data_IF_154819978308
#
_entry.id   IF_154819978308
#
_cell.length_a   1.000
_cell.length_b   1.000
_cell.length_c   1.000
_cell.angle_alpha   90.00
_cell.angle_beta   90.00
_cell.angle_gamma   90.00
#
_symmetry.space_group_name_H-M   'P 1'
#
loop_
_entity.id
_entity.type
_entity.pdbx_description
1 polymer ?
#
# COMPACT_ATOMS: atom_id res chain seq x y z
N UNK A 1 -58.81 10.85 10.32
CA UNK A 1 -59.09 9.61 10.43
C UNK A 1 -58.01 9.03 9.18
N UNK A 2 -57.60 7.50 9.52
CA UNK A 2 -56.80 7.20 8.93
C UNK A 2 -57.50 6.16 7.92
N UNK A 3 -57.04 5.90 6.67
CA UNK A 3 -57.51 4.96 5.72
C UNK A 3 -56.86 3.67 5.34
N UNK A 4 -57.16 2.71 6.38
CA UNK A 4 -56.61 1.38 6.13
C UNK A 4 -56.98 0.38 4.85
N UNK A 5 -55.92 0.14 4.06
CA UNK A 5 -55.32 -1.31 3.48
C UNK A 5 -56.49 -1.46 2.45
N UNK A 6 -56.10 -2.69 1.28
CA UNK A 6 -56.10 -4.13 1.84
C UNK A 6 -54.19 -4.65 1.54
N UNK A 7 -53.48 -5.53 2.55
CA UNK A 7 -52.52 -6.45 1.91
C UNK A 7 -53.16 -7.12 0.80
N UNK A 8 -52.10 -7.54 -0.07
CA UNK A 8 -52.43 -8.54 -1.23
C UNK A 8 -51.49 -9.30 -1.12
N UNK A 9 -52.12 -10.84 -0.58
CA UNK A 9 -51.03 -12.15 -0.48
C UNK A 9 -49.62 -12.11 -0.94
N UNK A 10 -48.81 -12.86 -0.05
CA UNK A 10 -47.83 -13.44 0.08
C UNK A 10 -48.06 -14.84 -1.26
N UNK A 11 -47.00 -15.02 -2.07
CA UNK A 11 -46.45 -15.99 -2.64
C UNK A 11 -45.34 -16.55 -1.58
N UNK A 12 -44.95 -17.75 -1.80
CA UNK A 12 -44.08 -18.62 -1.20
C UNK A 12 -42.51 -18.21 -1.26
N UNK A 13 -41.90 -17.36 -0.79
CA UNK A 13 -40.61 -17.03 -1.17
C UNK A 13 -39.62 -18.21 -1.02
N UNK A 14 -38.82 -17.91 -2.71
CA UNK A 14 -38.03 -19.14 -3.14
C UNK A 14 -36.61 -18.34 -2.56
N UNK A 15 -35.51 -19.38 -2.34
CA UNK A 15 -34.68 -19.31 -1.29
C UNK A 15 -33.98 -17.93 -2.72
N UNK A 16 -33.88 -17.89 -3.21
CA UNK A 16 -33.33 -16.99 -4.29
C UNK A 16 -33.31 -15.50 -4.58
N UNK A 17 -34.48 -15.29 -3.96
CA UNK A 17 -35.55 -13.85 -4.05
C UNK A 17 -34.75 -12.95 -2.95
N UNK A 18 -34.44 -13.88 -2.03
CA UNK A 18 -33.86 -13.45 -0.15
C UNK A 18 -32.35 -12.73 -0.49
N UNK A 19 -31.85 -13.69 -1.55
CA UNK A 19 -30.16 -13.42 -1.91
C UNK A 19 -29.74 -12.31 -3.12
N UNK A 20 -31.08 -11.69 -3.74
CA UNK A 20 -30.99 -11.01 -5.07
C UNK A 20 -31.11 -9.36 -4.88
N UNK A 21 -32.12 -9.42 -3.35
CA UNK A 21 -32.13 -7.75 -2.94
C UNK A 21 -33.24 -7.26 -4.05
N UNK A 22 -33.67 -8.04 -5.07
CA UNK A 22 -34.27 -6.99 -6.36
C UNK A 22 -35.25 -6.23 -6.69
N UNK A 23 -36.31 -6.22 -5.21
CA UNK A 23 -37.22 -5.25 -5.37
C UNK A 23 -37.27 -4.12 -4.68
N UNK A 24 -36.01 -3.76 -3.58
CA UNK A 24 -35.90 -2.56 -3.23
C UNK A 24 -35.47 -1.25 -3.91
N UNK A 25 -34.73 -1.65 -5.17
CA UNK A 25 -33.76 -1.11 -6.16
C UNK A 25 -34.28 -0.47 -7.07
N UNK A 26 -35.83 -1.38 -7.81
CA UNK A 26 -36.76 -1.15 -9.32
C UNK A 26 -36.54 0.77 -8.96
N UNK A 27 -37.08 0.56 -7.20
CA UNK A 27 -37.98 2.18 -7.70
C UNK A 27 -36.86 3.33 -7.54
N UNK A 28 -35.57 2.95 -7.99
CA UNK A 28 -33.97 4.03 -7.96
C UNK A 28 -34.00 4.33 -9.45
N UNK A 29 -34.18 3.80 -10.69
CA UNK A 29 -33.79 4.21 -12.03
C UNK A 29 -32.35 3.99 -12.10
N UNK A 30 -31.69 3.15 -12.00
CA UNK A 30 -30.42 3.27 -12.12
C UNK A 30 -30.14 1.63 -12.93
N UNK A 31 -30.61 1.53 -14.30
CA UNK A 31 -29.97 0.07 -15.26
C UNK A 31 -29.28 -0.07 -15.77
N UNK A 32 -28.41 1.29 -16.06
CA UNK A 32 -27.19 1.10 -17.26
C UNK A 32 -26.29 0.86 -16.18
N UNK A 33 -26.19 1.45 -15.13
CA UNK A 33 -24.86 1.35 -14.24
C UNK A 33 -24.69 -0.09 -13.30
N UNK A 34 -25.60 -0.65 -13.40
CA UNK A 34 -25.77 -2.32 -13.26
C UNK A 34 -24.60 -3.09 -14.12
N UNK A 35 -24.54 -3.14 -15.12
CA UNK A 35 -23.88 -3.97 -16.34
C UNK A 35 -22.45 -3.63 -15.92
N UNK A 36 -21.58 -2.45 -16.12
CA UNK A 36 -20.71 -1.74 -16.42
C UNK A 36 -20.22 -2.35 -14.96
N UNK A 37 -20.03 -1.78 -13.81
CA UNK A 37 -20.05 -1.51 -12.46
C UNK A 37 -19.22 -3.03 -12.13
N UNK A 38 -20.41 -3.73 -12.62
CA UNK A 38 -20.47 -5.34 -11.66
C UNK A 38 -18.98 -6.07 -12.81
N UNK A 39 -19.06 -5.95 -13.94
CA UNK A 39 -17.95 -6.44 -14.41
C UNK A 39 -16.55 -5.93 -14.08
N UNK A 40 -16.09 -4.88 -14.15
CA UNK A 40 -15.30 -4.02 -13.92
C UNK A 40 -14.62 -4.45 -12.49
N UNK A 41 -15.35 -4.15 -11.13
CA UNK A 41 -15.39 -5.05 -9.69
C UNK A 41 -14.71 -6.56 -9.60
N UNK A 42 -15.55 -7.05 -10.61
CA UNK A 42 -15.61 -8.42 -10.17
C UNK A 42 -14.16 -8.81 -11.07
N UNK A 43 -14.07 -8.24 -11.85
CA UNK A 43 -12.68 -8.65 -12.65
C UNK A 43 -11.55 -8.59 -11.79
N UNK A 44 -11.54 -7.20 -11.24
CA UNK A 44 -10.68 -6.81 -10.62
C UNK A 44 -10.14 -7.70 -8.90
N UNK A 45 -11.36 -7.93 -8.39
CA UNK A 45 -11.32 -9.03 -7.26
C UNK A 45 -11.15 -10.34 -7.87
N UNK A 46 -11.41 -10.48 -8.58
CA UNK A 46 -11.35 -11.98 -9.58
C UNK A 46 -9.89 -12.00 -10.05
N UNK A 47 -8.84 -11.08 -10.44
CA UNK A 47 -7.70 -10.74 -10.38
C UNK A 47 -6.86 -11.03 -9.53
N UNK A 48 -7.31 -10.42 -8.28
CA UNK A 48 -6.85 -10.15 -7.34
C UNK A 48 -6.82 -11.74 -6.40
N UNK A 49 -8.04 -12.62 -6.38
CA UNK A 49 -8.30 -13.50 -5.70
C UNK A 49 -7.57 -14.63 -6.57
N UNK A 50 -7.00 -14.81 -7.77
CA UNK A 50 -6.82 -15.55 -8.45
C UNK A 50 -5.42 -15.51 -8.08
N UNK A 51 -4.30 -14.01 -8.15
CA UNK A 51 -3.24 -13.62 -7.78
C UNK A 51 -3.22 -14.51 -6.02
N UNK A 52 -4.09 -14.01 -5.05
CA UNK A 52 -3.39 -14.92 -4.03
C UNK A 52 -3.90 -16.59 -4.00
N UNK A 53 -4.90 -16.64 -4.97
CA UNK A 53 -5.03 -18.64 -4.92
C UNK A 53 -3.87 -18.85 -5.62
N UNK A 54 -3.64 -17.94 -6.45
CA UNK A 54 -1.92 -18.72 -7.43
C UNK A 54 -1.24 -19.02 -6.60
N UNK A 55 -0.47 -17.93 -5.66
CA UNK A 55 0.21 -17.46 -4.68
C UNK A 55 -0.01 -18.58 -3.56
N UNK A 56 -1.22 -19.10 -3.08
CA UNK A 56 -1.35 -20.06 -2.43
C UNK A 56 -0.81 -21.46 -2.91
N UNK A 57 -1.21 -22.10 -3.90
CA UNK A 57 -1.35 -23.18 -5.09
C UNK A 57 0.37 -23.35 -5.02
N UNK A 58 0.87 -21.91 -5.55
CA UNK A 58 2.18 -22.07 -5.78
C UNK A 58 3.26 -22.51 -4.37
N UNK A 59 2.70 -22.12 -2.99
CA UNK A 59 3.39 -22.63 -1.87
C UNK A 59 2.71 -23.55 -1.15
N UNK A 60 1.89 -24.09 -1.57
CA UNK A 60 1.75 -25.90 -1.30
C UNK A 60 2.24 -26.90 -2.24
N UNK A 61 2.11 -26.70 -3.14
CA UNK A 61 2.85 -26.83 -3.87
C UNK A 61 4.56 -27.23 -3.91
N UNK A 62 5.56 -25.97 -3.52
CA UNK A 62 6.75 -26.28 -2.85
C UNK A 62 6.65 -26.90 -1.40
N UNK A 63 5.75 -27.21 -0.64
CA UNK A 63 4.96 -27.75 0.41
C UNK A 63 5.67 -28.93 0.28
N UNK A 64 4.74 -29.74 -1.07
CA UNK A 64 4.24 -31.10 -1.48
C UNK A 64 5.51 -31.21 -2.36
N UNK A 65 6.49 -30.66 -2.85
CA UNK A 65 8.09 -31.02 -3.27
C UNK A 65 8.79 -31.11 -2.38
N UNK A 66 8.73 -30.35 -1.49
CA UNK A 66 9.54 -30.66 -0.13
C UNK A 66 9.36 -31.89 0.76
N UNK A 67 8.20 -32.04 0.60
CA UNK A 67 7.85 -33.42 1.21
C UNK A 67 8.20 -34.54 0.38
N UNK A 68 8.10 -34.45 -0.92
CA UNK A 68 8.20 -35.39 -1.65
C UNK A 68 10.15 -35.66 -1.70
N UNK A 69 10.94 -34.74 -1.82
CA UNK A 69 11.99 -34.34 -1.54
C UNK A 69 12.49 -35.24 -0.25
N UNK A 70 12.07 -34.86 1.17
CA UNK A 70 11.77 -35.60 2.36
C UNK A 70 12.03 -37.74 2.27
N UNK A 71 10.76 -37.48 1.73
CA UNK A 71 10.54 -38.79 1.53
C UNK A 71 10.97 -39.62 0.15
N UNK A 72 11.90 -39.17 -0.34
CA UNK A 72 12.53 -39.68 -1.74
C UNK A 72 14.08 -40.27 -0.96
N UNK A 73 14.62 -38.78 -0.02
CA UNK A 73 15.67 -39.61 0.65
C UNK A 73 15.31 -40.21 1.86
N UNK A 74 14.64 -40.38 2.50
CA UNK A 74 14.09 -41.49 3.48
C UNK A 74 14.55 -42.61 3.12
N UNK A 75 13.52 -42.83 1.48
CA UNK A 75 13.52 -44.13 0.93
C UNK A 75 14.71 -44.89 0.52
N UNK A 76 15.66 -43.67 -0.03
CA UNK A 76 17.09 -43.71 -0.29
C UNK A 76 17.92 -44.50 0.66
N UNK A 77 17.88 -43.73 2.30
CA UNK A 77 18.51 -44.23 3.37
C UNK A 77 18.07 -45.71 3.46
N UNK A 78 16.50 -46.17 3.49
CA UNK A 78 16.25 -47.15 3.85
C UNK A 78 16.60 -48.53 2.94
N UNK A 79 16.98 -48.33 1.52
CA UNK A 79 17.61 -48.94 0.34
C UNK A 79 18.84 -49.15 0.72
N UNK A 80 19.44 -48.40 0.87
CA UNK A 80 21.29 -48.34 1.51
C UNK A 80 21.36 -49.20 2.19
N UNK A 81 20.58 -48.86 3.58
CA UNK A 81 20.15 -49.90 4.80
C UNK A 81 20.02 -51.47 4.47
N UNK A 82 19.49 -51.35 3.42
CA UNK A 82 18.99 -53.07 3.39
C UNK A 82 20.12 -53.46 2.15
N UNK A 83 20.61 -52.82 1.68
CA UNK A 83 21.69 -53.41 0.50
C UNK A 83 22.88 -53.80 1.48
N UNK A 84 23.10 -52.70 2.39
CA UNK A 84 24.75 -53.36 3.11
C UNK A 84 24.32 -54.06 3.99
N UNK A 85 23.16 -54.36 4.58
CA UNK A 85 22.65 -55.56 5.08
C UNK A 85 23.04 -57.16 4.90
N UNK A 86 22.92 -56.94 2.98
CA UNK A 86 22.74 -57.93 1.91
C UNK A 86 24.33 -58.37 1.66
N UNK A 87 25.08 -57.28 1.82
CA UNK A 87 26.47 -57.40 1.55
C UNK A 87 27.24 -58.11 2.69
N UNK A 88 26.75 -57.49 3.95
CA UNK A 88 27.19 -58.15 5.61
C UNK A 88 26.46 -59.37 5.54
N UNK A 89 25.94 -59.93 4.99
CA UNK A 89 25.05 -61.77 4.95
C UNK A 89 26.23 -62.38 3.62
N UNK A 90 26.10 -61.87 2.91
CA UNK A 90 26.80 -62.69 1.54
C UNK A 90 28.20 -62.45 1.59
N UNK A 91 28.63 -61.46 2.80
CA UNK A 91 30.41 -61.65 3.84
C UNK A 91 30.60 -62.72 4.54
N UNK A 92 29.53 -63.40 4.72
CA UNK A 92 29.25 -63.94 5.79
C UNK A 92 29.61 -65.68 5.78
N UNK A 93 28.64 -66.17 4.22
CA UNK A 93 28.54 -67.13 3.75
C UNK A 93 29.82 -67.18 2.94
N UNK A 94 30.31 -66.22 2.01
CA UNK A 94 31.99 -66.53 1.74
C UNK A 94 32.93 -66.36 2.58
N UNK A 95 33.05 -66.52 3.64
CA UNK A 95 34.18 -66.49 4.53
C UNK A 95 34.15 -67.78 5.45
N UNK A 96 32.54 -68.52 5.48
CA UNK A 96 32.30 -70.06 5.93
C UNK A 96 33.09 -70.99 5.00
N UNK A 97 32.83 -70.53 3.80
CA UNK A 97 33.14 -71.71 2.56
C UNK A 97 34.93 -71.59 2.25
N UNK A 98 36.05 -70.81 2.70
CA UNK A 98 37.00 -70.52 2.54
C UNK A 98 38.09 -71.02 3.83
N UNK A 99 37.45 -71.77 4.91
CA UNK A 99 38.14 -72.31 5.62
C UNK A 99 38.67 -74.03 5.80
N UNK A 100 38.23 -75.04 4.49
CA UNK A 100 38.35 -76.30 4.91
C UNK A 100 39.00 -76.35 3.72
N UNK A 101 40.21 -76.23 3.76
CA UNK A 101 41.57 -76.72 2.63
C UNK A 101 43.10 -76.51 2.93
N UNK A 102 43.40 -76.60 4.33
CA UNK A 102 45.09 -76.98 3.98
C UNK A 102 45.66 -77.64 5.30
N UNK A 103 46.66 -78.60 5.53
CA UNK A 103 47.19 -79.16 6.43
C UNK A 103 46.57 -80.41 7.46
N UNK A 104 46.94 -81.65 7.48
CA UNK A 104 48.02 -81.94 8.29
C UNK A 104 48.35 -83.86 7.73
N UNK A 105 49.58 -84.06 7.19
CA UNK A 105 50.08 -85.32 7.15
C UNK A 105 50.37 -86.02 8.71
N UNK A 106 49.31 -87.18 8.94
CA UNK A 106 50.47 -88.61 9.37
C UNK A 106 49.39 -89.66 9.73
N UNK A 107 49.90 -90.99 9.36
CA UNK A 107 49.61 -92.15 9.68
C UNK A 107 48.13 -92.60 9.91
N UNK A 108 47.83 -93.88 9.05
CA UNK A 108 47.04 -95.14 9.09
C UNK A 108 46.92 -95.72 10.29
N UNK A 109 45.96 -96.60 10.54
CA UNK A 109 45.44 -97.64 9.93
C UNK A 109 43.66 -98.19 9.91
N UNK A 110 43.19 -98.49 9.42
CA UNK A 110 42.68 -99.32 8.51
C UNK A 110 41.54 -100.11 9.44
N UNK A 111 39.93 -100.50 9.50
CA UNK A 111 39.21 -101.31 8.41
C UNK A 111 37.33 -100.98 7.86
N UNK A 112 37.55 -100.93 6.74
CA UNK A 112 36.69 -101.92 6.32
C UNK A 112 34.83 -100.88 5.92
N UNK A 113 33.98 -101.08 5.24
CA UNK A 113 33.47 -101.81 4.27
C UNK A 113 33.06 -101.13 3.01
N UNK A 114 32.64 -101.70 2.05
CA UNK A 114 31.87 -101.61 0.60
C UNK A 114 30.39 -100.83 0.84
N UNK A 115 29.99 -100.32 -0.49
CA UNK A 115 30.10 -100.74 -1.90
C UNK A 115 29.15 -99.59 -2.98
N UNK A 116 29.73 -99.51 -4.28
CA UNK A 116 29.52 -99.90 -5.11
C UNK A 116 29.82 -99.13 -6.17
N UNK A 117 30.79 -99.23 -7.16
CA UNK A 117 30.59 -98.28 -8.26
C UNK A 117 31.20 -99.34 -9.60
N UNK A 118 29.86 -99.39 -10.39
CA UNK A 118 29.61 -100.27 -11.58
C UNK A 118 30.67 -99.85 -12.59
N UNK A 119 31.76 -99.80 -12.93
CA UNK A 119 32.23 -99.70 -14.59
C UNK A 119 31.99 -98.59 -15.71
N UNK A 120 33.13 -98.17 -15.89
CA UNK A 120 33.06 -97.44 -17.46
C UNK A 120 33.44 -98.37 -18.18
N UNK A 121 33.58 -98.59 -19.82
CA UNK A 121 34.58 -98.03 -20.30
C UNK A 121 35.00 -96.79 -21.25
N UNK A 122 35.97 -96.56 -21.42
CA UNK A 122 37.07 -95.92 -22.30
C UNK A 122 37.42 -95.22 -23.39
N UNK A 123 37.48 -94.53 -24.46
CA UNK A 123 38.37 -94.45 -25.22
C UNK A 123 38.51 -93.13 -25.74
N UNK A 124 40.12 -93.04 -25.60
CA UNK A 124 40.74 -92.33 -26.57
C UNK A 124 40.83 -90.94 -26.79
N UNK A 125 42.15 -89.80 -26.26
CA UNK A 125 43.16 -88.97 -27.20
C UNK A 125 42.05 -88.62 -28.37
N UNK A 126 42.53 -87.33 -28.00
CA UNK A 126 43.29 -86.23 -28.88
C UNK A 126 43.73 -85.33 -28.28
N UNK A 127 45.08 -84.56 -28.27
CA UNK A 127 45.39 -83.60 -27.75
C UNK A 127 45.92 -82.65 -28.89
N UNK A 128 45.51 -81.19 -28.98
CA UNK A 128 46.09 -80.44 -29.75
C UNK A 128 45.13 -78.46 -29.59
N UNK A 129 45.69 -78.03 -29.09
CA UNK A 129 45.14 -76.14 -28.77
C UNK A 129 45.12 -75.68 -29.89
N UNK A 130 44.04 -74.45 -30.06
CA UNK A 130 44.15 -72.94 -30.57
C UNK A 130 42.51 -73.01 -30.65
N UNK A 131 41.95 -71.68 -30.18
CA UNK A 131 42.20 -70.66 -29.38
C UNK A 131 40.72 -70.06 -28.57
N UNK A 132 40.73 -69.31 -27.85
CA UNK A 132 39.83 -68.80 -27.50
C UNK A 132 38.90 -67.21 -27.78
N UNK A 133 38.27 -67.65 -28.62
CA UNK A 133 37.34 -66.78 -28.87
C UNK A 133 36.86 -65.63 -27.29
N UNK A 134 37.15 -64.51 -27.61
CA UNK A 134 36.62 -63.54 -26.20
C UNK A 134 34.73 -63.61 -25.99
N UNK A 135 34.50 -64.27 -24.66
CA UNK A 135 33.15 -63.94 -24.44
C UNK A 135 33.03 -62.34 -24.20
N UNK A 136 32.14 -61.36 -24.50
CA UNK A 136 31.82 -59.73 -24.35
C UNK A 136 31.74 -60.02 -22.75
N UNK A 137 32.39 -58.77 -22.07
CA UNK A 137 31.40 -58.16 -20.98
C UNK A 137 30.07 -58.26 -20.40
N UNK A 138 29.44 -58.47 -19.77
CA UNK A 138 28.08 -58.22 -19.17
C UNK A 138 28.22 -56.03 -19.85
N UNK A 139 26.70 -55.71 -20.65
CA UNK A 139 26.66 -54.47 -21.34
C UNK A 139 26.10 -53.84 -19.81
N UNK A 140 27.10 -53.10 -19.24
CA UNK A 140 26.66 -52.40 -18.59
C UNK A 140 25.60 -51.12 -19.14
N UNK A 141 24.51 -51.67 -19.74
CA UNK A 141 23.57 -50.40 -19.58
C UNK A 141 23.59 -49.33 -18.82
N UNK A 142 24.60 -47.59 -19.03
CA UNK A 142 25.14 -46.69 -19.02
C UNK A 142 24.02 -46.00 -19.73
N UNK A 143 22.29 -46.03 -19.71
CA UNK A 143 21.80 -45.44 -20.11
C UNK A 143 22.36 -44.15 -19.83
N UNK A 144 22.22 -42.98 -20.31
CA UNK A 144 22.72 -41.75 -20.32
C UNK A 144 21.18 -41.30 -20.06
N UNK A 145 20.64 -41.24 -18.64
CA UNK A 145 20.25 -40.28 -18.30
C UNK A 145 19.65 -38.78 -18.61
N UNK A 146 19.18 -38.89 -19.99
CA UNK A 146 18.84 -36.93 -20.10
C UNK A 146 18.74 -36.65 -18.72
N UNK A 147 19.20 -35.11 -19.35
CA UNK A 147 19.06 -33.93 -18.28
C UNK A 147 18.32 -34.15 -17.95
N UNK A 148 17.78 -34.09 -16.48
CA UNK A 148 17.30 -33.97 -14.92
C UNK A 148 17.67 -32.72 -14.72
N UNK A 149 17.34 -31.84 -15.81
CA UNK A 149 17.31 -30.37 -15.16
C UNK A 149 16.13 -30.14 -14.08
N UNK A 150 16.69 -30.81 -12.88
CA UNK A 150 15.62 -31.08 -11.97
C UNK A 150 15.16 -29.59 -11.27
N UNK A 151 14.27 -29.25 -11.20
CA UNK A 151 14.47 -28.18 -11.23
C UNK A 151 14.19 -27.41 -9.37
N UNK A 152 15.60 -26.53 -9.42
CA UNK A 152 16.15 -26.24 -8.35
C UNK A 152 15.26 -25.29 -7.74
N UNK A 153 14.93 -25.50 -6.18
CA UNK A 153 14.30 -24.55 -5.63
C UNK A 153 14.50 -22.56 -5.50
N UNK A 154 15.73 -23.15 -5.78
CA UNK A 154 16.84 -21.71 -6.04
C UNK A 154 16.38 -21.02 -7.07
N UNK A 155 16.60 -21.72 -8.19
CA UNK A 155 15.88 -20.95 -9.92
C UNK A 155 14.54 -20.64 -9.77
N UNK A 156 13.91 -20.98 -8.66
CA UNK A 156 12.23 -20.69 -8.59
C UNK A 156 12.32 -19.67 -7.25
N UNK A 157 12.93 -19.83 -7.01
CA UNK A 157 12.90 -18.49 -5.61
C UNK A 157 13.58 -17.00 -6.71
N UNK A 158 14.55 -17.21 -7.50
CA UNK A 158 15.02 -16.34 -8.39
C UNK A 158 14.08 -15.64 -9.28
N UNK A 159 13.08 -16.91 -10.11
CA UNK A 159 12.20 -16.36 -10.77
C UNK A 159 11.50 -15.60 -9.81
N UNK A 160 10.86 -15.96 -8.56
CA UNK A 160 9.94 -14.83 -7.86
C UNK A 160 10.57 -13.37 -7.21
N UNK A 161 11.70 -13.36 -7.53
CA UNK A 161 12.35 -12.13 -6.90
C UNK A 161 12.91 -11.46 -8.05
N UNK A 162 13.16 -11.98 -9.30
CA UNK A 162 13.36 -11.39 -10.23
C UNK A 162 11.53 -10.86 -11.30
N UNK A 163 10.74 -11.48 -11.01
CA UNK A 163 9.37 -11.19 -11.36
C UNK A 163 8.56 -9.92 -10.05
N UNK A 164 9.01 -9.93 -9.10
CA UNK A 164 8.78 -9.14 -8.00
C UNK A 164 9.67 -7.75 -8.68
N UNK A 165 11.03 -7.77 -8.82
CA UNK A 165 11.80 -6.63 -9.11
C UNK A 165 11.12 -6.15 -10.55
N UNK A 166 10.82 -6.67 -11.05
CA UNK A 166 10.29 -6.18 -13.02
C UNK A 166 8.82 -5.67 -12.60
N UNK A 167 7.79 -6.43 -11.78
CA UNK A 167 6.51 -5.48 -11.60
C UNK A 167 6.83 -3.82 -10.27
N UNK A 168 7.89 -4.03 -9.65
CA UNK A 168 8.05 -3.01 -8.92
C UNK A 168 8.77 -1.65 -10.23
N UNK A 169 9.52 -2.16 -10.96
CA UNK A 169 10.02 -1.01 -11.85
C UNK A 169 9.28 -0.86 -12.79
N UNK A 170 7.97 -1.40 -13.26
CA UNK A 170 6.94 -1.08 -13.84
C UNK A 170 6.06 -0.29 -13.15
N UNK A 171 5.68 0.03 -12.03
CA UNK A 171 5.03 0.33 -11.15
C UNK A 171 5.73 2.34 -11.33
N UNK A 172 6.86 1.75 -10.57
CA UNK A 172 7.75 3.15 -10.29
C UNK A 172 7.63 3.67 -11.69
N UNK A 173 8.17 2.99 -13.31
CA UNK A 173 8.14 3.79 -14.31
C UNK A 173 6.37 4.28 -14.82
N UNK A 174 5.31 3.61 -14.34
CA UNK A 174 3.81 4.00 -14.56
C UNK A 174 3.91 4.87 -13.84
N UNK A 175 4.13 5.64 -12.42
CA UNK A 175 3.86 6.73 -12.12
C UNK A 175 4.88 7.90 -12.36
N UNK A 176 6.05 7.29 -12.69
CA UNK A 176 7.37 8.57 -13.23
C UNK A 176 6.73 9.03 -14.71
N UNK A 177 6.32 8.19 -15.27
CA UNK A 177 5.38 8.96 -17.20
C UNK A 177 4.44 9.65 -16.45
N UNK A 178 3.45 9.37 -15.94
CA UNK A 178 2.34 9.87 -15.33
C UNK A 178 2.71 11.00 -14.56
N UNK A 179 3.99 11.21 -13.77
CA UNK A 179 4.12 12.68 -13.38
C UNK A 179 4.67 13.54 -14.20
N UNK A 180 5.62 13.03 -14.73
CA UNK A 180 6.17 13.75 -16.42
C UNK A 180 5.28 14.41 -17.09
N UNK A 181 4.31 13.86 -17.31
CA UNK A 181 3.49 13.89 -18.52
C UNK A 181 1.88 14.82 -17.59
N UNK A 182 1.67 14.69 -15.97
CA UNK A 182 1.04 15.72 -15.53
C UNK A 182 1.45 17.16 -15.01
N UNK A 183 2.88 17.09 -14.52
CA UNK A 183 3.38 18.29 -14.13
C UNK A 183 3.87 18.47 -15.48
N UNK A 184 4.37 18.19 -16.83
CA UNK A 184 5.66 19.63 -17.90
C UNK A 184 4.48 18.89 -19.34
N UNK A 185 3.44 18.05 -18.83
CA UNK A 185 3.35 18.31 -20.64
C UNK A 185 1.60 18.46 -20.58
N UNK A 186 1.21 18.25 -19.50
CA UNK A 186 -0.59 18.63 -19.44
C UNK A 186 -0.49 19.75 -19.39
N UNK A 187 -1.65 20.29 -20.48
CA UNK A 187 -2.28 21.85 -20.69
C UNK A 187 -3.34 21.84 -18.99
N UNK A 188 -2.62 23.28 -18.53
CA UNK A 188 -3.21 23.57 -16.99
C UNK A 188 -5.01 24.06 -17.53
N UNK A 189 -6.24 23.29 -16.50
CA UNK A 189 -7.36 23.75 -16.96
C UNK A 189 -7.04 25.50 -16.82
N UNK A 190 -8.40 25.80 -18.12
CA UNK A 190 -8.47 27.28 -18.29
C UNK A 190 -9.81 27.83 -17.41
N UNK A 191 -8.83 28.52 -16.20
CA UNK A 191 -9.85 29.23 -15.19
C UNK A 191 -10.11 30.44 -15.46
N UNK A 192 -10.37 30.34 -16.75
CA UNK A 192 -10.95 32.14 -17.19
C UNK A 192 -12.54 32.17 -16.41
N UNK A 193 -13.69 30.41 -16.70
CA UNK A 193 -14.67 30.94 -16.51
C UNK A 193 -14.88 31.03 -14.69
N UNK A 194 -13.78 30.66 -14.13
CA UNK A 194 -13.84 31.08 -12.54
C UNK A 194 -13.68 32.33 -12.21
N UNK A 195 -13.39 33.29 -12.51
CA UNK A 195 -12.54 34.15 -12.62
C UNK A 195 -13.59 35.31 -11.90
N UNK A 196 -15.07 35.09 -12.26
CA UNK A 196 -16.31 36.11 -11.85
C UNK A 196 -16.96 35.11 -10.88
N UNK A 197 -16.83 34.11 -10.48
CA UNK A 197 -17.47 32.82 -9.19
C UNK A 197 -16.35 33.50 -8.35
N UNK A 198 -16.71 32.60 -6.63
CA UNK A 198 -16.20 32.98 -5.54
C UNK A 198 -15.34 31.65 -5.61
N UNK A 199 -14.36 32.31 -4.86
CA UNK A 199 -13.36 31.21 -4.19
C UNK A 199 -13.06 30.69 -3.48
N UNK A 200 -14.00 30.17 -2.53
CA UNK A 200 -13.94 29.82 -1.41
C UNK A 200 -12.50 29.37 -0.62
N UNK A 201 -11.63 29.46 0.22
CA UNK A 201 -10.16 29.14 0.82
C UNK A 201 -10.82 29.02 2.35
N UNK A 202 -10.10 27.50 2.69
CA UNK A 202 -10.90 27.18 4.26
C UNK A 202 -9.05 27.13 4.77
N UNK A 203 -8.51 27.59 5.78
CA UNK A 203 -7.14 27.56 6.23
C UNK A 203 -6.22 28.04 5.31
N UNK A 204 -6.68 29.47 4.79
CA UNK A 204 -5.82 30.50 4.21
C UNK A 204 -4.86 31.08 4.72
N UNK A 205 -4.67 31.09 5.79
CA UNK A 205 -3.78 31.95 6.87
C UNK A 205 -1.95 31.82 6.71
N UNK A 206 -2.11 30.64 7.06
CA UNK A 206 -0.53 29.83 7.13
C UNK A 206 -0.23 29.19 5.65
N UNK A 207 0.68 28.17 5.83
CA UNK A 207 1.44 27.06 5.38
C UNK A 207 0.80 27.28 3.71
N UNK A 208 0.31 25.80 3.72
CA UNK A 208 0.01 25.29 2.11
C UNK A 208 -0.94 26.05 1.50
N UNK A 209 -2.24 26.34 2.21
CA UNK A 209 -3.61 26.99 2.23
C UNK A 209 -2.92 28.45 1.64
N UNK A 210 -2.33 29.26 2.81
CA UNK A 210 -1.84 30.95 2.10
C UNK A 210 -1.17 30.66 0.75
N UNK A 211 -0.39 29.37 0.23
CA UNK A 211 0.52 29.84 -0.65
C UNK A 211 -0.17 29.17 -1.80
N UNK A 212 -1.54 28.45 -1.86
CA UNK A 212 -1.66 28.06 -3.12
C UNK A 212 -3.13 29.38 -3.88
N UNK A 213 -3.63 29.83 -2.19
CA UNK A 213 -4.36 30.99 -2.93
C UNK A 213 -3.05 32.26 -3.12
N UNK A 214 -2.06 32.84 -2.66
CA UNK A 214 -1.30 33.75 -3.46
C UNK A 214 -0.96 33.13 -4.86
N UNK A 215 -1.01 31.74 -5.08
CA UNK A 215 -0.21 31.61 -6.47
C UNK A 215 -1.22 31.27 -7.28
N UNK A 216 -2.83 31.38 -6.92
CA UNK A 216 -3.91 31.42 -7.61
C UNK A 216 -4.19 32.82 -8.14
N UNK A 217 -4.21 33.72 -6.93
CA UNK A 217 -4.03 35.21 -7.35
C UNK A 217 -3.45 35.63 -8.07
N UNK A 218 -1.98 35.79 -8.34
CA UNK A 218 -0.82 35.46 -8.85
C UNK A 218 -1.11 35.32 -10.11
N UNK A 219 -0.91 33.65 -10.43
CA UNK A 219 -0.90 33.25 -11.79
C UNK A 219 -1.84 32.98 -12.83
N UNK A 220 -3.10 32.49 -12.17
CA UNK A 220 -4.29 31.91 -12.76
C UNK A 220 -5.26 33.48 -12.40
N UNK A 221 -5.17 34.63 -12.48
CA UNK A 221 -5.67 35.94 -12.21
C UNK A 221 -7.33 35.66 -11.51
N UNK A 222 -7.41 35.03 -10.47
CA UNK A 222 -8.46 35.18 -9.78
C UNK A 222 -8.43 35.73 -8.64
N UNK A 223 -9.73 36.90 -8.43
CA UNK A 223 -9.53 38.47 -7.87
C UNK A 223 -10.88 37.96 -6.86
N UNK A 224 -11.72 37.03 -6.74
CA UNK A 224 -13.06 36.98 -6.30
C UNK A 224 -13.22 36.17 -5.03
N UNK A 225 -12.42 36.23 -3.95
CA UNK A 225 -12.05 35.20 -2.61
C UNK A 225 -13.10 35.67 -1.62
N UNK A 226 -13.41 34.46 -1.08
CA UNK A 226 -14.05 33.88 0.52
C UNK A 226 -13.17 33.71 0.96
N UNK A 227 -12.38 33.70 1.84
CA UNK A 227 -11.85 34.07 3.08
C UNK A 227 -12.18 33.28 4.66
N UNK A 228 -12.23 31.31 4.64
CA UNK A 228 -11.94 31.39 6.24
C UNK A 228 -10.96 31.08 6.83
N UNK A 229 -10.85 31.70 7.90
CA UNK A 229 -9.85 31.12 8.66
C UNK A 229 -10.14 31.85 10.32
N UNK A 230 -9.57 31.29 11.66
CA UNK A 230 -10.11 31.60 13.05
C UNK A 230 -9.13 32.40 13.12
N UNK A 231 -8.03 32.65 12.71
CA UNK A 231 -7.24 34.06 13.12
C UNK A 231 -7.60 34.90 12.43
N UNK A 232 -8.51 36.06 13.40
CA UNK A 232 -8.69 37.95 12.64
C UNK A 232 -8.05 38.29 12.20
N UNK A 233 -6.91 38.48 12.71
CA UNK A 233 -5.49 39.26 12.81
C UNK A 233 -4.65 39.00 11.53
N UNK A 234 -4.44 37.58 11.34
CA UNK A 234 -3.98 36.69 10.45
C UNK A 234 -4.84 37.29 9.24
N UNK A 235 -5.96 36.82 8.87
CA UNK A 235 -7.05 36.90 8.01
C UNK A 235 -6.99 38.26 6.98
N UNK A 236 -7.20 39.73 8.54
CA UNK A 236 -6.57 40.45 8.06
C UNK A 236 -5.48 41.38 7.64
N UNK A 237 -4.57 40.58 7.72
CA UNK A 237 -3.18 40.82 7.30
C UNK A 237 -3.06 40.69 5.79
N UNK A 238 -4.04 39.27 5.64
CA UNK A 238 -3.74 38.65 4.60
C UNK A 238 -4.75 39.55 3.66
N UNK A 239 -5.39 39.68 3.86
CA UNK A 239 -6.91 40.60 3.04
C UNK A 239 -5.85 41.78 2.52
N UNK A 240 -5.38 42.41 3.45
CA UNK A 240 -4.62 43.98 3.02
C UNK A 240 -3.86 43.39 2.01
N UNK A 241 -2.72 42.58 2.43
CA UNK A 241 -1.78 42.18 1.53
C UNK A 241 -2.43 41.47 0.26
N UNK A 242 -3.56 40.97 -0.44
CA UNK A 242 -3.80 40.83 -1.21
C UNK A 242 -4.73 41.80 -2.15
N UNK A 243 -5.32 42.74 -1.32
CA UNK A 243 -5.84 44.07 -1.92
C UNK A 243 -4.32 45.16 -2.40
N UNK A 244 -3.21 45.32 -1.48
CA UNK A 244 -2.31 45.71 -1.97
C UNK A 244 -1.48 45.61 -2.88
N UNK A 245 -1.27 43.47 -3.22
CA UNK A 245 -0.18 43.60 -4.60
C UNK A 245 -1.42 43.01 -5.15
N UNK A 246 -2.58 43.16 -5.25
CA UNK A 246 -3.25 42.82 -6.44
C UNK A 246 -4.56 43.46 -6.78
N UNK A 247 -4.46 44.57 -7.98
CA UNK A 247 -5.94 45.21 -8.40
C UNK A 247 -6.69 44.22 -8.84
N UNK A 248 -7.87 44.62 -8.52
CA UNK A 248 -9.69 44.20 -8.57
C UNK A 248 -9.81 42.97 -7.63
N UNK A 249 -9.10 42.78 -6.17
CA UNK A 249 -9.28 41.70 -5.42
C UNK A 249 -10.63 42.27 -4.51
N UNK A 250 -11.77 41.64 -4.69
CA UNK A 250 -12.88 41.73 -3.78
C UNK A 250 -12.65 40.46 -3.33
N UNK A 251 -12.82 41.02 -1.85
CA UNK A 251 -12.76 39.81 -0.68
C UNK A 251 -13.63 40.25 -0.02
N UNK A 252 -14.28 38.68 0.36
CA UNK A 252 -15.02 38.43 1.64
C UNK A 252 -14.24 37.69 2.30
N UNK A 253 -14.79 37.54 3.78
CA UNK A 253 -14.09 36.70 4.92
C UNK A 253 -14.63 36.60 6.23
N UNK A 254 -14.74 34.88 6.43
CA UNK A 254 -15.18 34.74 7.75
C UNK A 254 -14.75 33.91 8.47
N UNK A 255 -14.94 34.34 10.20
CA UNK A 255 -13.99 33.98 10.90
C UNK A 255 -14.85 32.98 11.67
N UNK A 256 -14.60 31.81 11.35
CA UNK A 256 -14.60 30.51 11.43
C UNK A 256 -13.64 29.51 12.30
N UNK A 257 -14.15 28.76 13.35
CA UNK A 257 -13.20 27.89 14.44
C UNK A 257 -13.64 26.34 14.15
N UNK A 258 -13.43 25.85 12.93
CA UNK A 258 -13.55 24.16 12.77
C UNK A 258 -13.00 23.12 13.97
N UNK A 259 -12.64 23.75 15.02
CA UNK A 259 -12.43 23.19 16.16
C UNK A 259 -13.83 22.56 16.86
N UNK A 260 -14.94 23.49 16.87
CA UNK A 260 -15.43 23.87 17.28
C UNK A 260 -16.69 22.87 16.94
N UNK A 261 -17.88 22.79 17.33
CA UNK A 261 -19.00 21.79 16.47
C UNK A 261 -19.92 22.43 16.44
N UNK A 262 -19.66 23.60 16.03
CA UNK A 262 -21.09 24.64 15.89
C UNK A 262 -20.76 24.68 13.74
N UNK A 263 -20.76 23.94 13.38
CA UNK A 263 -21.07 23.67 11.79
C UNK A 263 -22.55 24.57 11.66
N UNK A 264 -23.76 24.35 11.82
CA UNK A 264 -24.63 24.98 11.54
C UNK A 264 -24.62 26.82 11.90
N UNK A 265 -23.53 27.31 12.14
CA UNK A 265 -23.20 28.54 12.12
C UNK A 265 -22.34 28.83 11.18
N UNK A 266 -21.91 28.33 9.84
CA UNK A 266 -20.90 27.89 9.35
C UNK A 266 -21.84 29.17 8.67
N UNK A 267 -21.18 29.71 7.13
CA UNK A 267 -21.61 31.16 6.77
C UNK A 267 -22.91 30.53 5.61
N UNK A 268 -24.21 30.42 5.78
CA UNK A 268 -25.53 30.32 5.10
C UNK A 268 -24.86 30.59 3.89
N UNK A 269 -24.94 32.28 3.24
CA UNK A 269 -24.29 32.73 2.19
C UNK A 269 -23.66 32.18 1.54
N UNK A 270 -22.97 31.52 1.69
CA UNK A 270 -22.40 30.86 0.57
C UNK A 270 -23.30 30.10 -0.07
N UNK A 271 -24.37 29.30 0.51
CA UNK A 271 -25.51 28.77 -0.62
C UNK A 271 -25.69 29.73 -1.56
N UNK A 272 -25.92 30.68 -1.34
CA UNK A 272 -26.42 31.64 -2.38
C UNK A 272 -25.38 32.50 -3.47
N UNK A 273 -24.16 31.97 -2.84
CA UNK A 273 -22.86 32.81 -3.84
C UNK A 273 -22.67 31.90 -4.84
N UNK A 274 -22.37 32.50 -5.73
CA UNK A 274 -21.77 31.40 -7.17
C UNK A 274 -20.42 31.44 -6.78
N UNK A 275 -20.38 30.11 -5.89
CA UNK A 275 -18.78 29.40 -5.50
C UNK A 275 -18.59 29.00 -6.53
N UNK A 276 -17.28 29.35 -7.72
CA UNK A 276 -16.70 28.46 -8.88
C UNK A 276 -15.34 27.56 -8.50
N UNK A 277 -14.62 27.84 -7.02
CA UNK A 277 -13.75 27.06 -6.63
C UNK A 277 -13.19 27.01 -5.13
N UNK A 278 -13.54 25.33 -4.88
CA UNK A 278 -13.71 25.33 -3.45
C UNK A 278 -12.24 24.68 -2.94
N UNK A 279 -11.49 25.50 -1.84
CA UNK A 279 -10.49 25.01 -1.78
C UNK A 279 -10.00 24.33 -0.19
N UNK A 280 -10.56 23.38 0.22
CA UNK A 280 -10.47 22.78 1.52
C UNK A 280 -9.32 22.48 2.10
N UNK A 281 -8.41 23.73 2.56
CA UNK A 281 -6.93 23.29 3.06
C UNK A 281 -7.31 23.24 4.72
N UNK A 282 -8.12 23.83 5.57
CA UNK A 282 -8.12 23.82 7.16
C UNK A 282 -7.45 22.13 8.01
N UNK A 283 -6.33 22.16 8.60
CA UNK A 283 -5.97 21.08 8.98
C UNK A 283 -4.95 21.18 10.11
N UNK A 284 -5.50 20.31 11.59
CA UNK A 284 -4.64 20.51 12.21
C UNK A 284 -4.33 18.68 12.75
N UNK A 285 -3.16 18.79 13.38
CA UNK A 285 -2.03 17.54 14.17
C UNK A 285 -1.73 17.80 15.05
N UNK A 286 -1.24 16.42 16.21
CA UNK A 286 -1.13 16.58 17.27
C UNK A 286 0.22 17.19 17.25
N UNK A 287 0.25 18.11 18.38
CA UNK A 287 1.95 18.64 18.63
C UNK A 287 2.45 17.82 19.26
N UNK A 288 2.01 16.73 20.02
CA UNK A 288 2.87 15.58 20.74
C UNK A 288 2.79 14.43 20.13
N UNK A 289 3.55 13.64 19.75
CA UNK A 289 3.69 12.12 19.36
C UNK A 289 4.12 11.36 20.44
N UNK A 290 2.74 10.85 20.65
CA UNK A 290 2.87 9.87 21.80
C UNK A 290 1.62 8.84 21.11
N UNK A 291 2.02 7.63 22.34
CA UNK A 291 1.15 6.18 22.32
C UNK A 291 -0.31 6.78 22.15
N UNK A 292 -1.49 6.59 22.34
CA UNK A 292 -2.77 7.16 21.91
C UNK A 292 -3.26 7.07 23.21
N UNK A 293 -2.79 6.20 24.35
CA UNK A 293 -3.37 6.44 25.72
C UNK A 293 -2.97 7.19 26.52
N UNK A 294 -1.94 8.14 26.18
CA UNK A 294 -1.11 8.89 26.71
C UNK A 294 -2.04 10.48 25.73
N UNK A 295 -2.19 10.55 24.83
CA UNK A 295 -2.07 11.84 24.47
C UNK A 295 -3.84 12.62 24.92
N UNK A 296 -4.28 14.07 25.08
CA UNK A 296 -4.09 14.40 25.58
C UNK A 296 -6.22 14.20 25.33
N UNK A 297 -7.09 13.98 26.47
CA UNK A 297 -8.13 13.55 26.32
C UNK A 297 -9.50 14.66 25.04
N UNK A 298 -9.86 14.44 24.17
CA UNK A 298 -10.59 14.57 23.21
C UNK A 298 -9.93 15.75 21.61
N UNK A 299 -8.53 15.54 21.84
CA UNK A 299 -7.68 15.78 20.59
C UNK A 299 -8.02 15.38 19.25
N UNK A 300 -7.97 13.56 19.62
CA UNK A 300 -8.34 12.95 18.28
C UNK A 300 -9.73 13.45 17.56
N UNK A 301 -11.40 13.83 18.18
CA UNK A 301 -11.94 14.53 18.32
C UNK A 301 -11.66 16.45 17.31
N UNK A 302 -11.07 16.67 18.05
CA UNK A 302 -10.48 18.33 17.43
C UNK A 302 -9.60 17.76 16.07
N UNK A 303 -8.75 16.99 15.76
CA UNK A 303 -8.47 16.69 14.24
C UNK A 303 -9.18 15.73 13.65
N UNK A 304 -10.51 15.16 13.80
CA UNK A 304 -11.33 14.87 13.05
C UNK A 304 -12.38 15.91 12.52
N UNK A 305 -12.67 16.29 13.55
CA UNK A 305 -13.56 17.35 13.16
C UNK A 305 -12.84 18.98 11.89
N UNK A 306 -11.50 19.16 12.50
CA UNK A 306 -11.29 20.19 11.94
C UNK A 306 -10.40 19.89 10.15
N UNK A 307 -9.92 18.66 10.68
CA UNK A 307 -9.29 17.86 9.40
C UNK A 307 -10.49 17.37 8.10
N UNK A 308 -11.57 16.58 8.50
CA UNK A 308 -12.49 15.79 8.03
C UNK A 308 -13.86 16.60 7.88
N UNK A 309 -14.63 17.00 9.00
CA UNK A 309 -16.22 17.21 9.01
C UNK A 309 -15.88 18.62 8.26
N UNK A 310 -14.73 19.48 8.65
CA UNK A 310 -15.34 21.11 8.03
C UNK A 310 -15.02 20.85 6.50
N UNK A 311 -14.36 19.69 6.05
CA UNK A 311 -14.18 19.46 4.21
C UNK A 311 -15.65 18.48 4.17
N UNK A 312 -16.48 17.68 4.57
CA UNK A 312 -17.29 17.29 4.55
C UNK A 312 -18.59 18.88 4.44
N UNK A 313 -18.55 19.06 5.76
CA UNK A 313 -19.35 20.12 5.30
C UNK A 313 -19.26 20.91 4.69
N UNK A 314 -18.34 21.93 4.41
CA UNK A 314 -17.79 22.75 3.22
C UNK A 314 -18.48 22.17 1.77
N UNK A 315 -18.48 20.81 1.17
CA UNK A 315 -18.97 20.20 0.13
C UNK A 315 -19.90 20.41 0.21
N UNK A 316 -20.69 19.89 1.59
CA UNK A 316 -22.19 19.94 1.76
C UNK A 316 -22.77 21.32 0.91
N UNK A 317 -22.23 22.44 1.83
CA UNK A 317 -22.83 23.09 1.71
C UNK A 317 -22.71 24.08 0.17
N UNK A 318 -21.69 23.87 -0.43
CA UNK A 318 -21.53 24.47 -1.86
C UNK A 318 -21.44 23.11 -3.18
N UNK A 319 -21.13 22.11 -2.91
CA UNK A 319 -21.69 20.97 -3.85
C UNK A 319 -22.61 20.98 -4.48
N UNK A 320 -23.95 21.47 -4.05
CA UNK A 320 -25.35 21.22 -4.59
C UNK A 320 -25.67 22.35 -5.54
N UNK A 321 -24.76 23.53 -5.40
CA UNK A 321 -24.52 24.98 -6.77
C UNK A 321 -23.78 24.31 -7.35
N UNK A 322 -22.69 24.32 -7.50
CA UNK A 322 -21.74 23.73 -8.68
C UNK A 322 -22.58 22.81 -9.04
N UNK A 323 -22.94 21.83 -9.02
CA UNK A 323 -24.10 20.92 -10.01
C UNK A 323 -24.91 21.30 -10.62
N UNK A 324 -25.86 22.28 -9.87
CA UNK A 324 -26.90 23.17 -10.58
C UNK A 324 -26.11 23.95 -11.78
N UNK A 325 -25.16 24.36 -11.43
CA UNK A 325 -24.46 25.35 -12.69
C UNK A 325 -23.41 24.06 -13.97
N UNK A 326 -23.53 23.50 -13.48
CA UNK A 326 -22.62 21.99 -14.03
C UNK A 326 -21.15 22.45 -14.16
N UNK A 327 -20.80 22.81 -13.17
CA UNK A 327 -19.43 23.97 -13.15
C UNK A 327 -19.11 24.57 -11.65
N UNK A 328 -17.68 23.67 -10.85
CA UNK A 328 -17.01 23.94 -10.06
C UNK A 328 -15.65 22.73 -10.06
N UNK A 329 -14.72 23.33 -8.63
CA UNK A 329 -13.54 22.56 -8.51
C UNK A 329 -13.63 22.28 -7.20
N UNK A 330 -13.43 21.52 -6.58
CA UNK A 330 -13.23 21.48 -5.36
C UNK A 330 -11.85 20.62 -5.02
N UNK A 331 -11.03 21.43 -4.23
CA UNK A 331 -9.40 21.05 -4.10
C UNK A 331 -9.42 20.54 -2.33
N UNK A 332 -9.60 18.87 -2.41
CA UNK A 332 -9.39 18.66 -0.80
C UNK A 332 -7.77 18.35 -0.23
N UNK A 333 -7.43 18.42 1.17
CA UNK A 333 -6.03 18.59 1.32
C UNK A 333 -6.15 17.46 2.33
N UNK A 334 -5.47 15.96 1.04
CA UNK A 334 -5.30 14.46 2.30
C UNK A 334 -3.88 15.04 2.62
N UNK A 335 -3.02 14.11 2.95
CA UNK A 335 -1.57 13.64 3.32
C UNK A 335 -0.87 12.52 2.60
N UNK A 336 0.35 12.04 2.76
CA UNK A 336 0.91 10.41 2.30
C UNK A 336 0.29 9.64 3.34
N UNK A 337 0.64 10.70 4.72
CA UNK A 337 0.12 9.22 6.02
C UNK A 337 -1.32 9.20 5.70
N UNK A 338 -2.63 9.51 4.73
CA UNK A 338 -3.95 8.89 4.58
C UNK A 338 -3.40 7.11 3.62
N UNK A 339 -2.42 7.39 3.16
CA UNK A 339 -2.06 5.79 2.57
C UNK A 339 -1.01 5.45 3.24
N UNK A 340 -0.71 5.88 4.24
CA UNK A 340 0.73 5.19 4.96
C UNK A 340 0.86 5.60 6.12
N UNK A 341 -0.31 4.51 7.05
CA UNK A 341 -0.58 5.48 8.21
C UNK A 341 0.69 5.20 9.36
N UNK A 342 0.90 6.38 9.96
CA UNK A 342 2.11 6.22 11.40
C UNK A 342 1.78 6.18 12.66
N UNK A 343 2.23 5.76 13.46
CA UNK A 343 2.16 5.21 14.95
C UNK A 343 2.71 6.64 15.59
N UNK A 344 1.47 6.74 16.99
CA UNK A 344 1.53 8.12 17.62
C UNK A 344 0.70 8.63 17.05
N UNK A 345 0.31 9.09 16.10
CA UNK A 345 -0.34 9.78 15.63
C UNK A 345 -1.82 9.37 15.11
N UNK A 346 -2.62 8.61 15.34
CA UNK A 346 -3.39 7.61 14.53
C UNK A 346 -4.88 8.29 14.37
N UNK A 347 -4.89 9.11 14.57
CA UNK A 347 -5.97 10.11 14.90
C UNK A 347 -6.07 11.12 13.00
N UNK A 348 -4.75 11.61 13.00
CA UNK A 348 -4.23 12.25 11.45
C UNK A 348 -3.79 11.78 10.43
N UNK A 349 -3.39 10.10 10.13
CA UNK A 349 -3.28 9.61 9.22
C UNK A 349 -4.94 9.03 8.95
N UNK A 350 -5.74 8.53 9.78
CA UNK A 350 -7.48 8.13 9.91
C UNK A 350 -8.48 9.52 9.64
N UNK A 351 -7.52 10.84 9.66
CA UNK A 351 -8.45 11.81 9.15
C UNK A 351 -8.26 12.23 7.85
N UNK A 352 -6.63 11.83 7.30
CA UNK A 352 -6.57 12.10 5.76
C UNK A 352 -6.59 10.79 5.15
N UNK A 353 -6.69 9.91 5.63
CA UNK A 353 -7.41 8.26 4.84
C UNK A 353 -9.24 8.77 4.17
N UNK A 354 -9.83 9.04 5.81
CA UNK A 354 -10.85 9.52 5.61
C UNK A 354 -11.59 10.30 4.22
N UNK A 355 -10.91 11.90 4.19
CA UNK A 355 -10.72 12.52 3.32
C UNK A 355 -10.82 11.85 2.19
N UNK A 356 -9.66 11.60 1.68
CA UNK A 356 -8.55 10.85 0.49
C UNK A 356 -10.04 10.10 -0.12
N UNK A 357 -10.62 8.84 0.71
CA UNK A 357 -11.63 7.97 0.15
C UNK A 357 -12.90 8.72 -0.09
N UNK A 358 -13.08 9.53 0.58
CA UNK A 358 -14.40 10.80 0.51
C UNK A 358 -14.26 11.11 -0.78
N UNK A 359 -13.16 11.98 -1.30
CA UNK A 359 -13.30 12.78 -2.54
C UNK A 359 -12.92 11.86 -3.48
N UNK A 360 -12.42 10.14 -3.50
CA UNK A 360 -12.38 9.69 -4.77
C UNK A 360 -13.92 9.43 -5.17
N UNK A 361 -14.78 8.70 -4.08
CA UNK A 361 -15.72 8.85 -4.12
C UNK A 361 -16.75 9.62 -4.88
N UNK A 362 -16.89 10.88 -4.30
CA UNK A 362 -17.34 11.85 -4.92
C UNK A 362 -17.10 11.86 -6.35
N UNK A 363 -15.96 11.82 -6.84
CA UNK A 363 -15.18 12.67 -7.63
C UNK A 363 -15.59 11.31 -8.98
N UNK A 364 -16.27 9.68 -8.64
CA UNK A 364 -16.70 8.87 -9.26
C UNK A 364 -18.13 9.21 -9.64
N UNK A 365 -18.84 9.64 -8.24
CA UNK A 365 -20.29 10.40 -8.51
C UNK A 365 -20.57 11.09 -9.47
N UNK A 366 -19.80 12.13 -9.29
CA UNK A 366 -19.79 13.00 -10.29
C UNK A 366 -18.97 13.25 -11.44
N UNK A 367 -18.63 11.84 -12.09
CA UNK A 367 -17.91 11.55 -13.24
C UNK A 367 -18.16 12.32 -14.34
N UNK A 368 -19.67 12.03 -14.41
CA UNK A 368 -20.31 12.45 -15.59
C UNK A 368 -20.88 14.25 -15.49
N UNK A 369 -20.28 15.30 -14.66
CA UNK A 369 -20.83 16.15 -14.74
C UNK A 369 -19.17 17.16 -15.08
N UNK A 370 -19.55 18.40 -15.42
CA UNK A 370 -18.30 19.30 -15.51
C UNK A 370 -17.87 19.73 -14.17
N UNK A 371 -17.78 19.27 -12.97
CA UNK A 371 -17.92 19.71 -11.79
C UNK A 371 -16.13 18.61 -11.38
N UNK A 372 -15.32 19.17 -11.43
CA UNK A 372 -13.39 18.63 -10.74
C UNK A 372 -13.67 18.36 -9.06
N UNK A 373 -13.93 17.15 -9.13
CA UNK A 373 -13.19 17.20 -7.63
C UNK A 373 -11.96 16.18 -7.26
N UNK A 374 -10.98 16.84 -6.79
CA UNK A 374 -9.45 16.41 -6.40
C UNK A 374 -9.03 16.39 -4.88
N UNK A 375 -8.42 15.78 -4.92
CA UNK A 375 -7.40 15.15 -3.69
C UNK A 375 -6.17 15.66 -3.88
N UNK A 376 -5.05 16.41 -2.73
CA UNK A 376 -3.91 15.94 -2.97
C UNK A 376 -3.03 15.60 -1.64
N UNK A 377 -2.61 14.56 -2.54
CA UNK A 377 -1.98 14.10 -0.76
C UNK A 377 0.02 14.63 -0.99
N UNK A 378 -0.32 15.77 -0.41
CA UNK A 378 1.38 16.25 -0.40
C UNK A 378 1.93 15.09 0.83
N UNK A 379 3.45 15.08 0.77
CA UNK A 379 4.14 14.87 1.83
C UNK A 379 5.11 15.62 2.68
N UNK A 380 6.38 15.69 2.92
CA UNK A 380 6.97 16.69 3.74
C UNK A 380 6.84 17.88 2.68
N UNK A 381 6.26 18.82 3.31
CA UNK A 381 6.56 20.42 3.12
C UNK A 381 6.58 21.31 4.42
N UNK A 382 7.45 22.66 4.29
CA UNK A 382 7.70 23.09 5.32
C UNK A 382 7.03 24.12 5.78
N UNK A 383 6.22 23.88 6.64
CA UNK A 383 4.96 24.71 7.68
C UNK A 383 5.14 24.35 9.17
N UNK A 384 4.61 25.14 9.94
CA UNK A 384 4.40 25.37 11.01
C UNK A 384 3.61 24.06 11.53
N UNK A 385 2.40 23.06 10.67
CA UNK A 385 2.42 22.18 10.85
C UNK A 385 3.32 20.70 11.06
N UNK A 386 4.07 20.99 10.02
CA UNK A 386 5.59 19.63 10.55
C UNK A 386 6.20 20.17 10.61
N UNK A 387 6.21 21.28 11.67
CA UNK A 387 7.45 21.84 12.17
C UNK A 387 8.98 22.26 11.64
N UNK A 388 8.61 22.56 9.83
CA UNK A 388 10.13 22.65 9.59
C UNK A 388 9.41 24.46 8.70
N UNK A 389 10.60 25.09 9.16
CA UNK A 389 11.11 26.40 8.73
C UNK A 389 11.03 26.25 7.29
N UNK A 390 10.96 27.66 6.19
CA UNK A 390 11.22 27.16 4.93
C UNK A 390 13.05 27.28 4.48
N UNK A 391 13.65 27.30 5.41
CA UNK A 391 15.11 27.56 5.54
C UNK A 391 15.65 25.81 5.41
N UNK A 392 14.67 24.90 6.25
CA UNK A 392 14.60 23.73 6.38
C UNK A 392 14.47 22.84 4.82
N UNK A 393 13.92 23.65 3.88
CA UNK A 393 13.93 22.94 2.50
C UNK A 393 14.73 22.35 1.71
N UNK A 394 14.33 21.31 1.66
CA UNK A 394 15.61 20.55 0.73
C UNK A 394 15.16 19.40 -0.60
N UNK A 395 15.33 18.52 -1.23
CA UNK A 395 14.71 17.79 -1.94
C UNK A 395 13.78 16.79 -1.44
N UNK A 396 13.49 16.66 -0.25
CA UNK A 396 12.44 15.89 0.66
C UNK A 396 11.29 16.59 1.25
N UNK A 397 11.75 17.76 1.35
CA UNK A 397 10.88 18.81 1.99
C UNK A 397 10.75 20.08 1.27
N UNK A 398 9.37 20.36 0.80
CA UNK A 398 9.21 21.48 -0.02
C UNK A 398 9.18 22.43 0.76
N UNK A 399 9.42 23.74 -0.09
CA UNK A 399 8.68 24.89 0.24
C UNK A 399 7.35 24.78 0.12
N UNK A 400 6.32 25.64 0.95
CA UNK A 400 4.90 25.93 0.81
C UNK A 400 4.48 26.29 -0.93
N UNK A 401 5.55 27.21 -1.19
CA UNK A 401 5.21 28.21 -2.42
C UNK A 401 5.88 27.16 -3.47
N UNK A 402 7.01 27.30 -3.62
CA UNK A 402 7.30 25.86 -4.65
C UNK A 402 6.22 24.64 -4.85
N UNK A 403 5.64 24.35 -3.46
CA UNK A 403 4.74 23.20 -3.99
C UNK A 403 3.39 23.62 -4.69
N UNK A 404 3.32 25.00 -4.19
CA UNK A 404 1.70 25.51 -4.61
C UNK A 404 1.83 26.02 -5.92
N UNK A 405 2.74 26.23 -6.26
CA UNK A 405 3.23 26.78 -8.05
C UNK A 405 2.71 25.39 -8.67
N UNK A 406 3.33 24.08 -8.12
CA UNK A 406 3.21 23.04 -8.96
C UNK A 406 1.62 22.49 -8.91
N UNK A 407 1.16 22.60 -8.07
CA UNK A 407 -0.13 22.04 -7.62
C UNK A 407 -1.31 22.87 -8.44
N UNK A 408 -1.43 24.18 -8.06
CA UNK A 408 -2.46 25.20 -8.77
C UNK A 408 -1.88 24.85 -10.56
N UNK A 409 -0.62 24.44 -10.70
CA UNK A 409 -0.87 24.23 -12.37
C UNK A 409 -1.39 23.19 -12.87
N UNK A 410 -1.73 21.91 -12.13
CA UNK A 410 -2.66 20.65 -12.37
C UNK A 410 -3.87 20.37 -11.75
N UNK A 411 -4.50 21.98 -11.32
CA UNK A 411 -5.65 21.82 -10.59
C UNK A 411 -6.64 21.36 -11.69
N UNK A 412 -7.50 20.58 -10.68
CA UNK A 412 -8.59 19.83 -11.96
C UNK A 412 -8.00 18.56 -12.92
N UNK A 413 -6.99 18.82 -13.08
CA UNK A 413 -6.37 17.81 -13.99
C UNK A 413 -6.38 16.28 -13.76
N UNK A 414 -6.33 16.21 -12.24
CA UNK A 414 -5.70 15.02 -11.61
C UNK A 414 -6.84 14.86 -11.11
N UNK A 415 -7.56 13.72 -10.43
CA UNK A 415 -8.73 13.57 -9.34
C UNK A 415 -7.37 13.22 -8.22
N UNK A 416 -6.94 12.24 -8.57
CA UNK A 416 -5.56 11.93 -7.25
C UNK A 416 -4.44 12.49 -7.52
N UNK A 417 -3.74 13.15 -6.59
CA UNK A 417 -2.27 13.29 -7.67
C UNK A 417 -0.93 13.85 -5.84
N UNK A 418 -0.06 14.18 -5.78
CA UNK A 418 0.52 14.42 -4.72
C UNK A 418 0.87 15.66 -4.37
N UNK A 419 0.90 16.85 -5.94
CA UNK A 419 0.65 18.43 -5.98
C UNK A 419 1.82 18.53 -6.52
N UNK A 420 2.44 17.45 -6.92
CA UNK A 420 4.07 18.61 -7.45
C UNK A 420 5.09 16.91 -7.73
N UNK A 421 5.91 17.19 -8.76
CA UNK A 421 6.84 16.17 -9.17
C UNK A 421 7.66 15.59 -8.42
N UNK A 422 8.45 16.32 -7.40
CA UNK A 422 9.11 16.34 -6.46
C UNK A 422 8.60 15.05 -5.52
N UNK A 423 7.81 15.27 -5.21
CA UNK A 423 6.58 14.52 -3.77
C UNK A 423 6.05 12.95 -4.88
N UNK A 424 5.82 12.95 -5.82
CA UNK A 424 5.81 11.76 -7.12
C UNK A 424 6.57 11.03 -7.18
N UNK A 425 7.97 11.99 -6.95
CA UNK A 425 9.26 10.80 -7.31
C UNK A 425 9.62 10.04 -6.05
N UNK A 426 9.24 10.46 -4.86
CA UNK A 426 9.22 10.22 -3.44
C UNK A 426 8.45 8.54 -3.42
N UNK A 427 7.41 8.94 -3.85
CA UNK A 427 6.45 7.66 -3.89
C UNK A 427 6.87 6.57 -5.21
N UNK A 428 7.46 7.03 -6.41
CA UNK A 428 7.82 6.64 -7.71
C UNK A 428 9.04 5.80 -6.62
N UNK A 429 10.01 5.85 -6.01
CA UNK A 429 11.32 5.54 -5.33
C UNK A 429 10.62 4.55 -4.26
N UNK A 430 9.80 5.00 -3.18
CA UNK A 430 9.14 4.40 -2.68
C UNK A 430 8.48 3.11 -2.82
N UNK A 431 8.04 2.86 -4.20
CA UNK A 431 7.53 1.94 -4.52
C UNK A 431 7.88 0.54 -4.67
N UNK A 432 9.54 1.14 -4.77
CA UNK A 432 10.69 -0.72 -5.03
C UNK A 432 10.34 -0.92 -3.49
N UNK A 433 9.99 -0.65 -2.85
CA UNK A 433 10.05 -1.71 -1.32
C UNK A 433 8.72 -1.67 -1.17
N UNK A 434 7.79 -2.93 -0.69
CA UNK A 434 7.03 -3.47 -0.33
C UNK A 434 6.10 -2.72 0.79
N UNK A 435 5.24 -2.10 0.67
CA UNK A 435 4.41 -1.37 1.64
C UNK A 435 4.69 -2.48 3.26
N UNK A 436 4.56 -3.67 2.99
CA UNK A 436 5.05 -4.40 4.62
C UNK A 436 6.98 -4.02 5.02
N UNK A 437 7.26 -4.16 4.01
CA UNK A 437 8.74 -4.12 3.48
C UNK A 437 9.42 -2.38 4.30
N UNK A 438 8.89 -1.71 3.87
CA UNK A 438 8.86 -0.33 3.90
C UNK A 438 8.34 -0.13 5.25
N UNK A 439 6.86 -0.93 5.77
CA UNK A 439 6.47 -0.90 7.06
C UNK A 439 7.92 -1.48 8.28
N UNK A 440 8.57 -2.74 8.20
CA UNK A 440 9.24 -2.72 8.41
C UNK A 440 10.50 -1.99 9.21
N UNK A 441 10.99 -1.37 7.86
CA UNK A 441 12.40 -0.67 8.65
C UNK A 441 11.97 0.52 8.54
N UNK A 442 11.48 1.32 7.98
CA UNK A 442 10.49 2.73 7.86
C UNK A 442 10.20 3.22 9.06
N UNK A 443 9.43 2.15 10.17
CA UNK A 443 8.75 2.74 10.83
C UNK A 443 9.96 2.49 12.24
N UNK A 444 10.75 1.41 12.37
CA UNK A 444 11.59 1.48 13.37
C UNK A 444 12.86 2.30 13.05
N UNK A 445 13.18 2.71 12.09
CA UNK A 445 14.12 3.95 11.69
C UNK A 445 13.63 5.59 11.54
N UNK A 446 12.44 5.20 10.47
CA UNK A 446 12.58 6.82 10.41
C UNK A 446 11.07 6.92 11.28
N UNK A 447 10.63 6.68 11.86
CA UNK A 447 9.53 7.09 12.52
C UNK A 447 10.14 7.59 13.97
N UNK A 448 11.08 6.32 14.70
CA UNK A 448 11.29 6.48 15.75
C UNK A 448 12.24 7.87 16.12
N UNK A 449 13.11 7.94 14.89
CA UNK A 449 13.77 9.55 14.62
C UNK A 449 13.17 10.64 14.54
N UNK A 450 11.86 10.32 13.58
CA UNK A 450 11.42 11.80 13.70
C UNK A 450 10.35 11.99 15.34
N UNK A 451 9.68 10.37 15.92
CA UNK A 451 9.06 10.67 17.29
C UNK A 451 10.23 11.91 18.07
N UNK A 452 11.52 10.86 17.93
CA UNK A 452 12.24 11.24 18.99
C UNK A 452 12.76 13.05 18.94
N UNK A 453 12.88 13.55 17.33
CA UNK A 453 12.86 14.81 17.52
C UNK A 453 12.30 15.81 17.36
N UNK A 454 10.77 14.76 17.61
CA UNK A 454 9.28 15.62 17.41
C UNK A 454 9.12 15.69 19.16
N UNK A 455 9.23 14.78 19.82
CA UNK A 455 9.26 15.27 21.33
C UNK A 455 10.44 15.82 21.88
N UNK A 456 11.72 15.88 21.47
CA UNK A 456 12.45 16.77 22.22
C UNK A 456 12.56 17.89 21.74
N UNK A 457 11.68 18.50 20.41
CA UNK A 457 11.20 19.66 19.62
C UNK A 457 9.86 20.13 21.40
N UNK A 458 9.22 19.14 21.60
CA UNK A 458 8.28 19.28 22.32
C UNK A 458 8.61 19.67 23.55
N UNK A 459 8.99 19.09 24.39
CA UNK A 459 9.95 19.12 25.43
C UNK A 459 10.76 20.24 25.63
N UNK A 460 11.51 20.53 24.65
CA UNK A 460 12.34 22.35 24.68
C UNK A 460 11.49 23.28 24.60
N UNK A 461 9.67 22.96 24.47
CA UNK A 461 9.09 24.19 23.77
C UNK A 461 8.42 24.40 25.38
N UNK A 462 8.05 23.11 25.76
CA UNK A 462 7.37 22.89 27.36
C UNK A 462 8.80 23.79 28.07
N UNK A 463 9.52 23.60 27.98
CA UNK A 463 10.45 23.91 29.36
C UNK A 463 10.95 25.46 29.15
N UNK A 464 10.83 26.17 28.05
CA UNK A 464 11.20 27.32 27.20
C UNK A 464 10.03 27.95 27.89
N UNK A 465 8.70 27.99 28.02
CA UNK A 465 7.39 27.82 28.13
C UNK A 465 6.89 28.10 29.92
N UNK A 466 7.90 27.00 30.25
CA UNK A 466 7.92 27.19 31.61
C UNK A 466 8.76 28.06 32.56
N UNK A 467 10.19 28.26 31.77
CA UNK A 467 11.05 28.90 32.21
C UNK A 467 10.55 30.84 32.26
N UNK A 468 9.38 31.16 30.83
CA UNK A 468 9.20 32.29 31.02
C UNK A 468 7.76 32.45 31.83
N UNK A 469 7.07 31.43 32.65
CA UNK A 469 6.34 31.54 33.17
C UNK A 469 6.75 31.70 34.40
N UNK A 470 7.53 30.89 34.79
CA UNK A 470 8.37 31.16 36.21
C UNK A 470 9.76 32.51 36.57
N UNK A 471 9.43 33.27 35.47
CA UNK A 471 10.42 34.08 35.77
C UNK A 471 9.30 35.64 35.98
N UNK A 472 8.25 35.47 36.37
CA UNK A 472 6.72 35.90 36.36
C UNK A 472 6.29 36.23 38.05
N UNK A 473 7.10 35.67 38.76
CA UNK A 473 6.21 35.26 39.99
C UNK A 473 7.74 35.35 41.49
N UNK A 474 8.53 36.02 40.94
CA UNK A 474 9.48 36.23 42.19
C UNK A 474 9.92 37.93 42.18
N UNK A 475 8.71 38.17 42.56
CA UNK A 475 9.74 40.02 42.28
C UNK A 475 7.82 40.55 43.57
N UNK A 476 7.47 40.26 44.19
CA UNK A 476 6.57 40.95 45.07
C UNK A 476 6.78 39.97 46.59
N UNK A 477 7.84 40.49 47.56
CA UNK A 477 8.04 40.08 49.11
C UNK A 477 9.57 40.80 49.59
N UNK A 478 9.76 41.72 50.01
CA UNK A 478 10.49 42.66 50.91
C UNK A 478 9.83 43.62 51.41
N UNK A 479 8.70 43.87 52.53
CA UNK A 479 8.83 44.90 53.05
C UNK A 479 9.06 43.86 54.66
#
# INVERSE_FOLDING_TARGET
MPFSAPLSAEEPMSLASLITGSNCLKTCGMEDVQFAARRASDLFVTIRVCAVVLTSLLALFFILMIALRIYTLNMRKKRSNICRGSEHFISRESKEDRKCCCSSSSSRPIPSKLSHCAELPNSRDTTAAATPLPIPPPSICCSRSAEDEGFCPFHALLWVIKGYLIFRFIKFFEIFVRSVWGHFFTRPLNLAPYKKSWTVVTGCTDGIGKAYLEELVATKGIRKLYLIARNTTKLEALCSYLQENYEGCEIKRAIFDFEKDDFEKLPTELQSLEVGILINCAGTGPDQVANFANLPPGLSSVILRVNLLSCVKMIELILPGMLQRDRGIVVNFSSITGWRPLPYMSSYPASKAAISFFTDSLGDEFAHTNVKIQCLFPLLVATKLTQYAAEDANLFVLDAKSYARQAVNIIGNYRISTGCFMHDMQIAFGSFIGFNLFKLFYVPFGILGIHKRRIDAYNRKKLANERNSGGRGEGIKSE
#
